data_IF_677788206384
#
_entry.id   IF_677788206384
#
_cell.length_a   1.000
_cell.length_b   1.000
_cell.length_c   1.000
_cell.angle_alpha   90.00
_cell.angle_beta   90.00
_cell.angle_gamma   90.00
#
_symmetry.space_group_name_H-M   'P 1'
#
loop_
_entity.id
_entity.type
_entity.pdbx_description
1 polymer ?
#
# COMPACT_ATOMS: atom_id res chain seq x y z
N UNK A 1 20.91 -11.78 -1.14
CA UNK A 1 21.02 -11.65 0.10
C UNK A 1 20.43 -9.84 0.16
N UNK A 2 19.07 -9.39 0.75
CA UNK A 2 18.47 -8.63 0.55
C UNK A 2 19.07 -7.14 0.58
N UNK A 3 19.11 -6.01 -0.64
CA UNK A 3 19.52 -4.97 -0.64
C UNK A 3 18.81 -3.80 -0.90
N UNK A 4 17.74 -4.00 -1.14
CA UNK A 4 16.70 -3.24 -1.63
C UNK A 4 15.04 -3.33 -0.86
N UNK A 5 14.66 -2.42 -0.96
CA UNK A 5 13.45 -2.81 -0.06
C UNK A 5 12.31 -1.24 -0.80
N UNK A 6 11.38 -2.33 -1.29
CA UNK A 6 9.96 -1.42 -1.83
C UNK A 6 8.99 -1.42 -1.00
N UNK A 7 8.68 -0.16 -0.96
CA UNK A 7 7.21 0.05 0.19
C UNK A 7 5.92 0.18 -0.51
N UNK A 8 5.07 -0.60 0.08
CA UNK A 8 3.92 0.27 0.07
C UNK A 8 3.86 1.58 1.06
N UNK A 9 2.66 1.84 0.25
CA UNK A 9 2.72 3.45 1.51
C UNK A 9 1.09 2.79 2.39
N UNK A 10 -0.03 3.26 1.37
CA UNK A 10 -1.67 2.61 2.48
C UNK A 10 -1.67 1.69 2.59
N UNK A 11 -2.02 1.40 4.39
CA UNK A 11 -2.29 0.33 5.40
C UNK A 11 -1.00 -0.83 5.23
N UNK A 12 0.34 0.05 4.52
CA UNK A 12 1.35 -0.61 4.89
C UNK A 12 3.18 0.70 5.83
N UNK A 13 2.49 1.82 5.26
CA UNK A 13 3.56 2.54 6.56
C UNK A 13 2.50 3.41 6.76
N UNK A 14 1.85 4.11 5.82
CA UNK A 14 0.61 4.93 6.48
C UNK A 14 -0.96 4.10 7.58
N UNK A 15 -1.09 4.75 8.18
CA UNK A 15 -2.49 3.98 9.01
C UNK A 15 -3.11 4.68 8.81
N UNK A 16 -4.19 4.29 7.36
CA UNK A 16 -5.26 4.94 7.09
C UNK A 16 -6.45 3.54 6.49
N UNK A 17 -6.17 2.55 7.17
CA UNK A 17 -6.97 1.20 6.67
C UNK A 17 -8.21 1.64 7.40
N UNK A 18 -8.48 2.50 8.40
CA UNK A 18 -9.86 2.07 8.96
C UNK A 18 -10.50 3.53 8.21
N UNK A 19 -10.08 4.48 7.94
CA UNK A 19 -10.13 5.22 7.24
C UNK A 19 -10.94 5.13 5.66
N UNK A 20 -10.60 4.24 5.31
CA UNK A 20 -10.75 3.51 3.95
C UNK A 20 -12.24 2.63 3.75
N UNK A 21 -11.96 2.28 5.67
CA UNK A 21 -13.55 1.52 5.57
C UNK A 21 -14.67 2.47 6.25
N UNK A 22 -14.40 3.56 6.84
CA UNK A 22 -15.32 4.72 7.30
C UNK A 22 -16.13 5.14 5.58
N UNK A 23 -14.73 5.34 4.62
CA UNK A 23 -15.16 5.90 3.56
C UNK A 23 -16.02 5.00 2.57
N UNK A 24 -15.68 3.70 2.83
CA UNK A 24 -16.80 2.59 2.16
C UNK A 24 -17.67 2.56 2.55
N UNK A 25 -18.02 2.64 3.87
CA UNK A 25 -19.62 2.74 4.55
C UNK A 25 -20.58 3.90 4.13
N UNK A 26 -19.64 4.79 3.91
CA UNK A 26 -20.12 6.68 3.96
C UNK A 26 -21.07 5.89 2.34
N UNK A 27 -19.76 5.83 1.77
CA UNK A 27 -20.23 5.71 0.14
C UNK A 27 -21.52 4.26 0.02
N UNK A 28 -21.29 3.55 0.89
CA UNK A 28 -22.65 2.64 0.22
C UNK A 28 -24.29 3.02 0.79
N UNK A 29 -23.60 4.03 2.04
CA UNK A 29 -24.91 4.39 2.73
C UNK A 29 -25.64 5.54 2.06
N UNK A 30 -24.48 6.02 1.50
CA UNK A 30 -25.27 7.44 -0.02
C UNK A 30 -26.47 6.86 -0.83
N UNK A 31 -25.48 5.31 -1.50
CA UNK A 31 -26.76 5.09 -2.50
C UNK A 31 -27.61 3.81 -1.84
N UNK A 32 -27.86 3.75 -0.40
CA UNK A 32 -28.61 2.73 0.01
C UNK A 32 -28.56 1.24 -0.52
N UNK A 33 -27.21 1.04 -0.12
CA UNK A 33 -26.32 -0.15 -0.37
C UNK A 33 -26.33 -0.82 1.23
N UNK A 34 -26.14 -1.97 0.95
CA UNK A 34 -25.94 -2.42 2.93
C UNK A 34 -24.37 -2.41 3.20
N UNK A 35 -24.28 -1.59 4.35
CA UNK A 35 -23.66 -1.20 4.88
C UNK A 35 -22.19 -2.56 5.26
N UNK A 36 -21.17 -2.70 5.54
CA UNK A 36 -20.06 -3.45 6.23
C UNK A 36 -20.35 -3.67 7.66
N UNK A 37 -20.42 -4.29 8.21
CA UNK A 37 -21.07 -3.92 10.15
C UNK A 37 -19.65 -3.94 10.48
N UNK A 38 -18.83 -4.68 9.88
CA UNK A 38 -17.62 -4.62 10.95
C UNK A 38 -16.04 -5.12 10.02
N UNK A 39 -15.19 -3.96 11.43
CA UNK A 39 -14.31 -3.90 10.62
C UNK A 39 -13.17 -4.88 9.74
N UNK A 40 -13.32 -6.03 10.27
CA UNK A 40 -12.46 -7.34 10.15
C UNK A 40 -12.90 -7.96 8.50
N UNK A 41 -14.39 -7.53 8.83
CA UNK A 41 -15.31 -7.88 7.39
C UNK A 41 -14.68 -7.74 6.29
N UNK A 42 -14.51 -6.23 6.28
CA UNK A 42 -14.01 -5.11 5.01
C UNK A 42 -12.29 -5.47 5.00
N UNK A 43 -11.86 -5.88 6.07
CA UNK A 43 -10.26 -6.54 5.74
C UNK A 43 -10.29 -7.75 5.28
N UNK A 44 -11.34 -8.83 5.39
CA UNK A 44 -11.46 -10.31 4.59
C UNK A 44 -12.20 -10.06 2.66
N UNK A 45 -13.00 -8.85 2.74
CA UNK A 45 -13.13 -8.58 1.25
C UNK A 45 -12.70 -7.40 0.86
N UNK A 46 -12.07 -6.97 1.27
CA UNK A 46 -11.31 -5.76 0.35
C UNK A 46 -10.02 -6.34 -0.59
N UNK A 47 -10.38 -6.03 -2.01
CA UNK A 47 -9.78 -7.12 -3.26
C UNK A 47 -9.20 -6.23 -4.25
N UNK A 48 -8.35 -6.59 -4.73
CA UNK A 48 -8.01 -6.07 -6.70
C UNK A 48 -9.05 -6.75 -7.46
N UNK A 49 -8.88 -6.02 -9.41
CA UNK A 49 -9.20 -4.62 -8.81
C UNK A 49 -10.12 -4.23 -8.46
N UNK A 50 -10.09 -3.09 -7.50
CA UNK A 50 -11.14 -2.33 -6.68
C UNK A 50 -12.66 -1.94 -7.25
N UNK A 51 -12.34 -2.17 -9.00
CA UNK A 51 -14.09 -1.76 -9.55
C UNK A 51 -14.65 -3.50 -9.09
N UNK A 52 -14.13 -4.48 -9.14
CA UNK A 52 -14.65 -6.01 -9.06
C UNK A 52 -15.15 -5.74 -7.34
N UNK A 53 -14.52 -4.94 -6.24
CA UNK A 53 -14.73 -5.47 -4.80
C UNK A 53 -15.87 -4.18 -5.44
N UNK A 54 -16.21 -3.21 -5.76
CA UNK A 54 -17.06 -2.13 -5.68
C UNK A 54 -18.55 -2.91 -6.10
N UNK A 55 -18.41 -3.67 -7.32
CA UNK A 55 -19.78 -4.41 -8.22
C UNK A 55 -19.90 -6.07 -6.82
N UNK A 56 -19.36 -6.16 -6.32
CA UNK A 56 -19.25 -7.20 -4.81
C UNK A 56 -20.07 -6.94 -4.03
N UNK A 57 -19.62 -5.08 -3.57
CA UNK A 57 -20.52 -4.47 -2.75
C UNK A 57 -22.05 -4.18 -3.05
N UNK A 58 -22.53 -4.22 -4.26
CA UNK A 58 -23.51 -3.58 -5.15
C UNK A 58 -23.79 -2.69 -5.59
N UNK A 59 -22.80 -2.16 -6.53
CA UNK A 59 -22.68 -0.94 -6.87
C UNK A 59 -23.15 -1.31 -8.78
N UNK A 60 -23.55 -0.46 -8.83
CA UNK A 60 -23.88 -0.68 -10.63
C UNK A 60 -23.66 0.43 -10.95
N UNK A 61 -22.86 -0.24 -12.19
CA UNK A 61 -22.17 1.33 -13.29
C UNK A 61 -22.75 1.06 -14.61
N UNK A 62 -24.51 1.71 -14.05
CA UNK A 62 -25.52 1.41 -15.20
C UNK A 62 -25.82 3.16 -15.30
N UNK A 63 -25.80 3.91 -14.13
CA UNK A 63 -25.86 5.12 -13.65
C UNK A 63 -25.05 6.31 -13.47
N UNK A 64 -24.14 5.41 -12.74
CA UNK A 64 -22.94 6.23 -12.56
C UNK A 64 -21.58 5.38 -12.78
N UNK A 65 -20.17 6.42 -13.45
CA UNK A 65 -19.27 5.71 -14.00
C UNK A 65 -18.24 5.56 -12.90
N UNK A 66 -17.08 4.30 -13.24
CA UNK A 66 -16.28 4.42 -12.03
C UNK A 66 -15.20 5.36 -11.53
N UNK A 67 -15.54 6.22 -12.63
CA UNK A 67 -13.96 7.72 -12.47
C UNK A 67 -14.87 8.39 -11.62
N UNK A 68 -16.49 8.10 -11.66
CA UNK A 68 -17.38 9.52 -10.93
C UNK A 68 -17.65 8.45 -8.96
N UNK A 69 -17.30 7.21 -9.29
CA UNK A 69 -17.09 6.65 -7.76
C UNK A 69 -15.62 6.87 -7.61
N UNK A 70 -14.51 6.56 -8.25
CA UNK A 70 -13.16 6.78 -7.77
C UNK A 70 -13.30 8.79 -7.58
N UNK A 71 -13.54 9.19 -8.03
CA UNK A 71 -13.47 10.82 -7.47
C UNK A 71 -14.30 11.13 -6.68
N UNK A 72 -15.02 10.43 -5.93
CA UNK A 72 -16.01 10.65 -4.72
C UNK A 72 -15.15 10.23 -3.62
N UNK A 73 -14.20 8.72 -3.79
CA UNK A 73 -13.76 8.06 -2.68
C UNK A 73 -12.33 9.14 -2.38
N UNK A 74 -11.85 9.92 -3.73
CA UNK A 74 -10.28 10.57 -3.43
C UNK A 74 -10.87 11.79 -2.56
N UNK A 75 -11.98 12.38 -2.82
CA UNK A 75 -12.71 13.84 -2.25
C UNK A 75 -12.66 13.43 -0.62
N UNK A 76 -13.20 12.25 -0.23
CA UNK A 76 -13.91 11.86 1.16
C UNK A 76 -12.26 11.52 1.79
N UNK A 77 -11.12 10.96 1.02
CA UNK A 77 -10.37 10.57 1.78
C UNK A 77 -9.31 11.69 2.04
N UNK A 78 -9.31 12.61 1.04
CA UNK A 78 -8.09 13.97 1.27
C UNK A 78 -8.96 14.85 2.55
N UNK A 79 -10.37 14.81 2.56
CA UNK A 79 -11.26 15.11 4.07
C UNK A 79 -10.50 14.13 4.74
N UNK A 80 -10.71 13.32 4.97
CA UNK A 80 -9.96 12.11 6.37
C UNK A 80 -8.65 12.08 6.50
N UNK A 81 -7.97 12.27 5.01
CA UNK A 81 -6.43 11.75 5.46
C UNK A 81 -5.65 12.75 6.77
N UNK A 82 -6.13 14.02 7.11
CA UNK A 82 -5.55 15.05 7.92
C UNK A 82 -5.66 14.08 9.47
N UNK A 83 -6.24 13.28 9.75
CA UNK A 83 -6.42 12.08 10.58
C UNK A 83 -5.56 11.54 10.59
N UNK A 84 -5.02 10.43 9.78
CA UNK A 84 -4.29 9.65 9.95
C UNK A 84 -2.31 9.69 10.40
N UNK A 85 -2.13 9.04 10.64
CA UNK A 85 -1.06 8.58 11.44
C UNK A 85 -0.30 7.36 10.77
N UNK A 86 0.95 7.57 10.82
CA UNK A 86 2.05 6.67 10.68
C UNK A 86 1.56 5.45 11.48
N UNK A 87 1.68 4.21 10.79
CA UNK A 87 2.12 2.77 11.63
C UNK A 87 2.82 2.95 12.42
N UNK A 88 2.70 2.35 13.57
CA UNK A 88 3.30 2.05 14.58
C UNK A 88 5.19 1.50 13.90
N UNK A 89 5.91 2.37 14.69
CA UNK A 89 7.34 2.05 13.74
C UNK A 89 8.23 2.40 12.68
N UNK A 90 6.95 2.62 11.83
CA UNK A 90 7.10 3.09 10.23
C UNK A 90 8.38 3.90 10.25
N UNK A 91 8.59 4.80 10.86
CA UNK A 91 9.60 6.13 11.12
C UNK A 91 10.79 5.34 11.28
N UNK A 92 10.68 4.81 12.82
CA UNK A 92 11.89 4.40 13.27
C UNK A 92 12.90 2.92 12.32
N UNK A 93 11.45 2.16 11.56
CA UNK A 93 12.08 0.95 11.47
C UNK A 93 12.76 2.16 9.31
N UNK A 94 11.69 2.44 8.90
CA UNK A 94 12.77 2.94 7.91
C UNK A 94 13.81 3.90 7.96
N UNK A 95 14.08 4.44 8.94
CA UNK A 95 15.40 5.00 9.49
C UNK A 95 16.14 4.10 9.66
N UNK A 96 16.08 3.59 10.64
CA UNK A 96 16.96 1.82 11.09
C UNK A 96 17.75 1.48 10.17
N UNK A 97 16.70 1.37 8.98
CA UNK A 97 17.32 0.36 7.77
C UNK A 97 17.78 1.03 6.90
N UNK A 98 17.72 2.33 6.84
CA UNK A 98 18.48 3.36 6.05
C UNK A 98 19.45 3.61 6.65
N UNK A 99 19.94 3.29 7.62
CA UNK A 99 21.12 3.91 8.44
C UNK A 99 21.75 1.87 8.24
N UNK A 100 21.28 1.15 8.31
CA UNK A 100 21.89 -0.48 8.33
C UNK A 100 22.30 -0.46 6.50
N UNK A 101 22.22 0.46 5.82
CA UNK A 101 22.33 0.61 4.34
C UNK A 101 21.50 0.22 3.52
N UNK A 102 20.27 -0.41 3.69
CA UNK A 102 19.17 -0.87 2.96
C UNK A 102 19.01 0.37 1.55
N UNK A 103 18.53 -0.07 0.25
CA UNK A 103 18.39 1.08 -0.47
C UNK A 103 16.73 1.06 0.02
N UNK A 104 15.93 2.11 0.06
CA UNK A 104 14.38 2.13 -0.01
C UNK A 104 13.76 2.99 -1.05
N UNK A 105 13.00 2.40 -1.50
CA UNK A 105 11.90 3.46 -2.37
C UNK A 105 10.43 3.33 -2.04
N UNK A 106 9.52 3.96 -2.38
CA UNK A 106 7.84 4.10 -2.01
C UNK A 106 7.67 3.71 -3.73
N UNK A 107 6.50 2.45 -3.40
CA UNK A 107 5.95 2.48 -4.33
C UNK A 107 4.21 2.16 -4.39
N UNK A 108 3.81 3.43 -4.54
CA UNK A 108 2.20 3.48 -4.08
C UNK A 108 1.39 3.91 -5.71
N UNK A 109 0.00 2.98 -5.20
CA UNK A 109 -1.33 3.88 -5.71
C UNK A 109 -1.22 5.29 -5.48
N UNK A 110 -1.01 6.11 -4.69
CA UNK A 110 -1.55 7.04 -4.56
C UNK A 110 -1.19 8.11 -5.07
N UNK A 111 -1.35 9.43 -5.36
CA UNK A 111 -1.22 10.18 -6.76
C UNK A 111 0.28 11.19 -6.10
N UNK A 112 1.36 11.29 -7.01
CA UNK A 112 2.42 11.44 -6.78
C UNK A 112 2.13 12.73 -5.67
N UNK A 113 1.78 13.84 -6.59
CA UNK A 113 1.62 15.12 -5.34
C UNK A 113 1.24 14.96 -4.13
N UNK A 114 0.64 14.00 -3.82
CA UNK A 114 -0.24 13.28 -2.65
C UNK A 114 0.78 13.11 -1.34
N UNK A 115 1.48 11.78 -2.25
CA UNK A 115 3.07 11.00 -1.92
C UNK A 115 3.24 12.13 -1.36
N UNK A 116 4.12 12.82 -2.23
CA UNK A 116 5.31 13.86 -1.67
C UNK A 116 4.76 14.71 -0.58
N UNK A 117 3.65 15.01 -0.20
CA UNK A 117 2.75 15.97 0.77
C UNK A 117 3.18 15.18 1.92
N UNK A 118 2.19 13.77 1.81
CA UNK A 118 2.42 12.94 2.81
C UNK A 118 3.54 12.55 3.58
N UNK A 119 4.83 12.09 2.37
CA UNK A 119 6.44 12.00 2.74
C UNK A 119 7.06 13.57 4.07
N UNK A 120 6.47 14.70 3.44
CA UNK A 120 6.67 16.17 4.04
C UNK A 120 5.95 16.19 5.62
N UNK A 121 4.88 16.00 5.41
CA UNK A 121 3.81 16.12 6.73
C UNK A 121 3.74 15.29 7.77
N UNK A 122 4.51 14.14 7.26
CA UNK A 122 5.56 12.96 8.13
C UNK A 122 6.83 13.54 8.83
N UNK A 123 7.72 14.17 8.18
CA UNK A 123 8.58 14.56 8.43
C UNK A 123 9.30 13.05 8.36
N UNK A 124 9.51 12.24 7.23
CA UNK A 124 10.17 11.07 6.37
C UNK A 124 10.82 11.63 4.98
N UNK A 125 10.94 12.70 4.87
CA UNK A 125 12.18 13.57 3.60
C UNK A 125 13.24 13.05 3.73
N UNK A 126 13.48 12.48 2.90
CA UNK A 126 15.28 11.85 2.53
C UNK A 126 15.64 10.33 3.31
N UNK A 127 14.19 9.82 3.68
CA UNK A 127 14.13 8.40 3.91
C UNK A 127 14.04 7.79 2.79
N UNK A 128 13.80 7.70 1.86
CA UNK A 128 13.78 7.31 0.37
C UNK A 128 14.28 8.00 -0.57
N UNK A 129 15.21 6.66 -1.20
CA UNK A 129 15.62 7.28 -2.77
C UNK A 129 14.78 8.01 -3.39
N UNK A 130 13.44 7.27 -4.30
CA UNK A 130 12.88 7.78 -5.12
C UNK A 130 10.82 7.71 -4.12
N UNK A 131 10.08 8.14 -5.08
CA UNK A 131 8.83 8.30 -4.33
C UNK A 131 8.07 7.88 -5.71
N UNK A 132 7.75 6.83 -6.29
CA UNK A 132 6.90 6.43 -7.23
C UNK A 132 5.11 6.16 -6.63
N UNK A 133 4.52 7.83 -6.98
CA UNK A 133 3.62 7.57 -6.82
C UNK A 133 2.51 7.43 -8.03
N UNK A 134 1.34 7.75 -8.22
CA UNK A 134 0.73 7.15 -9.68
C UNK A 134 0.75 9.00 -10.04
N UNK A 135 1.22 9.25 -11.46
CA UNK A 135 1.16 10.19 -12.06
C UNK A 135 -0.12 10.55 -13.04
N UNK A 136 -1.07 9.93 -13.40
CA UNK A 136 -2.36 9.98 -13.69
C UNK A 136 -3.35 9.05 -13.39
N UNK A 137 -4.39 9.08 -13.91
CA UNK A 137 -5.66 8.36 -13.18
C UNK A 137 -6.06 6.75 -14.30
N UNK A 138 -4.97 7.11 -15.59
CA UNK A 138 -4.87 6.31 -16.73
C UNK A 138 -3.77 5.41 -16.52
N UNK A 139 -3.11 5.32 -15.11
CA UNK A 139 -1.47 5.20 -15.62
C UNK A 139 -0.98 3.38 -15.31
N UNK A 140 -0.21 3.38 -16.08
CA UNK A 140 0.50 1.58 -15.99
C UNK A 140 0.30 1.31 -14.39
N UNK A 141 -0.27 0.05 -14.33
CA UNK A 141 0.08 0.04 -12.97
C UNK A 141 1.08 0.21 -12.13
N UNK A 142 0.91 -0.04 -10.92
CA UNK A 142 2.09 0.10 -9.71
C UNK A 142 3.18 -1.26 -10.40
N UNK A 143 3.15 -2.05 -10.98
CA UNK A 143 3.94 -3.27 -11.55
C UNK A 143 4.91 -2.76 -12.62
N UNK A 144 4.40 -1.77 -13.41
CA UNK A 144 4.69 -1.30 -14.63
C UNK A 144 5.92 -0.28 -14.35
N UNK A 145 5.50 0.95 -13.23
CA UNK A 145 6.25 1.47 -12.72
C UNK A 145 7.79 0.89 -11.72
N UNK A 146 6.92 0.16 -11.12
CA UNK A 146 8.36 -0.50 -10.50
C UNK A 146 9.29 -1.27 -11.08
N UNK A 147 8.90 -1.66 -12.28
CA UNK A 147 9.67 -2.25 -13.44
C UNK A 147 10.51 -1.55 -14.08
N UNK A 148 9.93 -0.23 -14.34
CA UNK A 148 10.75 0.60 -14.79
C UNK A 148 12.16 1.26 -14.01
N UNK A 149 11.44 1.53 -12.91
CA UNK A 149 12.65 2.42 -12.05
C UNK A 149 13.47 1.21 -12.31
N UNK A 150 13.59 -0.14 -11.15
CA UNK A 150 14.78 -1.38 -10.93
C UNK A 150 15.31 -1.37 -12.17
N UNK A 151 15.10 -0.77 -13.82
CA UNK A 151 15.98 -1.29 -14.61
C UNK A 151 16.80 0.07 -14.76
N UNK A 152 16.03 1.63 -14.69
CA UNK A 152 16.62 2.21 -14.73
C UNK A 152 17.81 2.45 -13.55
N UNK A 153 17.60 2.36 -12.52
CA UNK A 153 18.44 2.09 -11.20
C UNK A 153 19.36 1.23 -11.24
N UNK A 154 19.28 -0.09 -12.21
CA UNK A 154 20.11 -1.35 -12.23
C UNK A 154 19.77 -2.09 -10.64
N UNK A 155 18.75 -1.59 -9.92
CA UNK A 155 18.26 -2.67 -9.09
C UNK A 155 18.14 -4.17 -9.16
N UNK A 156 18.96 -5.09 -8.54
CA UNK A 156 18.49 -6.31 -9.23
C UNK A 156 17.40 -7.15 -7.95
N UNK A 157 16.79 -7.51 -8.82
CA UNK A 157 15.43 -8.42 -8.25
C UNK A 157 15.44 -9.34 -7.75
N UNK A 158 16.46 -10.51 -7.28
CA UNK A 158 16.74 -11.54 -6.48
C UNK A 158 17.33 -10.28 -5.28
N UNK A 159 17.89 -9.08 -5.38
CA UNK A 159 18.00 -8.79 -4.02
C UNK A 159 16.81 -7.70 -3.41
N UNK A 160 15.71 -7.58 -3.98
CA UNK A 160 14.79 -6.65 -4.22
C UNK A 160 13.66 -7.81 -3.12
N UNK A 161 13.20 -6.97 -2.09
CA UNK A 161 11.85 -7.35 -1.37
C UNK A 161 10.77 -6.19 -1.23
N UNK A 162 9.79 -6.24 -1.74
CA UNK A 162 8.43 -5.31 -1.72
C UNK A 162 7.77 -5.63 0.04
N UNK A 163 7.37 -4.91 0.43
CA UNK A 163 6.64 -5.12 1.43
C UNK A 163 5.44 -4.43 1.40
N UNK A 164 4.60 -4.86 1.72
CA UNK A 164 2.76 -4.17 1.35
C UNK A 164 1.83 -5.06 2.23
N UNK A 165 0.52 -4.93 2.08
CA UNK A 165 -0.47 -5.17 3.07
C UNK A 165 -1.40 -5.68 2.68
N UNK A 166 -1.21 -6.01 0.94
CA UNK A 166 -2.70 -6.96 -0.07
C UNK A 166 -1.76 -7.69 -1.05
N UNK A 167 -2.99 -8.65 -0.95
CA UNK A 167 -2.21 -9.77 -1.93
C UNK A 167 -1.88 -9.18 -3.55
N UNK A 168 -2.35 -7.86 -3.67
CA UNK A 168 -2.05 -7.20 -4.81
C UNK A 168 -0.42 -6.98 -5.16
N UNK A 169 -0.28 -6.28 -3.67
CA UNK A 169 1.51 -6.29 -3.67
C UNK A 169 2.47 -7.27 -3.59
N UNK A 170 1.98 -8.44 -3.67
CA UNK A 170 2.18 -9.97 -3.68
C UNK A 170 2.36 -10.05 -5.26
N UNK A 171 1.46 -9.73 -6.03
CA UNK A 171 1.52 -9.55 -7.21
C UNK A 171 2.19 -8.99 -8.09
N UNK A 172 2.29 -7.32 -7.81
CA UNK A 172 3.38 -6.66 -8.16
C UNK A 172 4.81 -6.73 -7.59
N UNK A 173 4.81 -7.62 -6.53
CA UNK A 173 6.22 -8.15 -6.12
C UNK A 173 6.71 -9.57 -7.33
N UNK A 174 5.53 -10.45 -7.71
CA UNK A 174 6.01 -11.69 -8.24
C UNK A 174 6.39 -10.59 -10.15
N UNK A 175 5.64 -9.51 -10.45
CA UNK A 175 5.62 -9.09 -11.75
C UNK A 175 6.81 -8.65 -11.97
N UNK A 176 8.03 -7.93 -10.71
CA UNK A 176 9.17 -7.42 -11.01
C UNK A 176 10.14 -8.38 -10.91
N UNK A 177 9.88 -9.20 -10.21
CA UNK A 177 10.82 -10.43 -10.03
C UNK A 177 11.22 -10.44 -8.68
N UNK A 178 10.68 -9.86 -7.47
CA UNK A 178 11.17 -9.30 -6.11
C UNK A 178 10.37 -9.92 -4.95
N UNK A 179 11.64 -10.21 -4.02
CA UNK A 179 10.73 -10.95 -2.99
C UNK A 179 9.74 -9.91 -2.20
N UNK A 180 8.67 -10.56 -1.62
CA UNK A 180 7.50 -9.63 -0.96
C UNK A 180 7.08 -10.68 0.92
N UNK A 181 7.10 -9.58 1.54
CA UNK A 181 6.91 -9.85 2.80
C UNK A 181 5.66 -9.12 2.86
N UNK A 182 4.39 -9.04 3.37
CA UNK A 182 3.32 -8.98 3.75
C UNK A 182 3.14 -8.56 5.12
N UNK A 183 1.81 -7.39 5.56
CA UNK A 183 2.00 -6.67 6.75
C UNK A 183 0.44 -6.97 7.13
N UNK A 184 -0.47 -7.76 8.28
CA UNK A 184 -1.61 -7.92 8.39
C UNK A 184 -2.05 -7.25 9.07
N UNK A 185 -1.33 -5.84 9.11
CA UNK A 185 -2.63 -4.69 10.38
C UNK A 185 -3.02 -3.76 9.32
N UNK A 186 -2.70 -4.11 7.74
CA UNK A 186 -3.40 -2.94 6.75
C UNK A 186 -5.18 -3.44 6.58
N UNK A 187 -4.71 -3.09 5.03
CA UNK A 187 -6.17 -3.15 4.66
C UNK A 187 -6.44 -4.70 4.04
N UNK A 188 -5.92 -5.91 4.22
CA UNK A 188 -6.20 -7.12 4.05
C UNK A 188 -6.14 -7.70 4.83
N UNK A 189 -6.87 -8.86 5.91
CA UNK A 189 -6.89 -9.32 7.14
C UNK A 189 -5.86 -10.76 6.92
N UNK A 190 -5.02 -11.44 7.55
CA UNK A 190 -4.35 -12.29 7.73
C UNK A 190 -4.40 -13.77 6.99
N UNK A 191 -6.18 -13.76 6.72
CA UNK A 191 -6.82 -15.32 6.37
C UNK A 191 -6.67 -15.05 4.62
N UNK A 192 -6.97 -13.84 4.69
CA UNK A 192 -6.03 -13.17 2.92
C UNK A 192 -4.97 -13.55 2.62
N UNK A 193 -4.57 -12.81 3.09
CA UNK A 193 -2.87 -12.89 2.86
C UNK A 193 -1.97 -14.20 2.91
N UNK A 194 -2.23 -14.88 3.70
CA UNK A 194 -1.93 -16.31 3.76
C UNK A 194 -2.01 -17.66 2.43
N UNK A 195 -2.95 -16.71 1.76
CA UNK A 195 -3.18 -17.78 -0.07
C UNK A 195 -1.82 -17.08 -0.78
N UNK A 196 -1.02 -16.03 -0.65
CA UNK A 196 0.19 -15.83 -1.12
C UNK A 196 1.60 -16.41 -0.58
N UNK A 197 1.07 -17.29 0.33
CA UNK A 197 2.28 -18.44 0.43
C UNK A 197 3.47 -17.74 0.77
N UNK A 198 3.72 -16.20 1.54
CA UNK A 198 4.72 -15.32 2.07
C UNK A 198 4.74 -15.51 3.00
N UNK A 199 6.29 -14.92 3.30
CA UNK A 199 6.09 -14.35 5.12
C UNK A 199 5.30 -13.27 5.16
N UNK A 200 4.24 -13.17 6.42
CA UNK A 200 3.58 -12.56 6.77
C UNK A 200 3.85 -11.76 8.14
N UNK A 201 4.05 -10.70 8.47
CA UNK A 201 4.43 -10.05 9.96
C UNK A 201 3.48 -9.20 10.73
N UNK A 202 3.11 -8.83 11.64
CA UNK A 202 2.09 -8.08 12.22
C UNK A 202 2.42 -6.63 12.82
N UNK A 203 3.60 -6.18 12.72
CA UNK A 203 4.74 -5.43 13.18
C UNK A 203 5.92 -5.16 12.46
N UNK A 204 6.12 -3.38 11.71
CA UNK A 204 7.21 -3.30 11.05
C UNK A 204 8.61 -3.59 11.41
N UNK A 205 8.43 -3.71 12.66
CA UNK A 205 9.62 -3.65 13.96
C UNK A 205 10.21 -5.18 13.39
N UNK A 206 9.14 -6.17 13.49
CA UNK A 206 9.86 -7.68 12.96
C UNK A 206 10.63 -7.40 11.69
N UNK A 207 10.56 -6.35 10.79
CA UNK A 207 11.58 -6.26 9.55
C UNK A 207 13.01 -6.22 10.07
N UNK A 208 13.21 -5.37 11.21
CA UNK A 208 14.82 -5.67 11.75
C UNK A 208 15.16 -6.49 12.13
N UNK A 209 14.61 -7.89 12.94
CA UNK A 209 15.01 -8.96 12.84
C UNK A 209 15.56 -9.77 11.69
N UNK A 210 14.12 -9.46 10.76
CA UNK A 210 14.13 -10.43 9.55
C UNK A 210 15.88 -9.78 8.87
N UNK A 211 15.73 -8.44 8.60
CA UNK A 211 16.47 -7.96 7.64
C UNK A 211 18.12 -8.04 8.41
N UNK A 212 18.42 -8.17 9.79
CA UNK A 212 19.58 -8.47 10.56
C UNK A 212 20.40 -7.28 10.39
N UNK A 213 22.04 -7.28 10.90
CA UNK A 213 22.95 -6.26 10.60
C UNK A 213 23.18 -6.74 9.52
N UNK A 214 23.24 -5.87 8.62
CA UNK A 214 24.43 -5.87 7.29
C UNK A 214 25.69 -5.61 7.82
N UNK A 215 26.61 -6.74 8.30
CA UNK A 215 27.76 -6.92 8.43
C UNK A 215 28.37 -6.37 6.77
N UNK A 216 29.27 -4.87 7.26
CA UNK A 216 29.95 -4.91 6.21
C UNK A 216 31.23 -5.37 5.98
#
# INVERSE_FOLDING_TARGET
MVKNIIWDWNGTLLDDTRINYEIANIMLEERGLKTIPEYEQYREMFGFPVIDWYITMGYSFETETYEQVADEYVTLYGRMLPGCNLKDGAKEVTCELRDRGYRQIILSATGQDTLEENIRKFGMTGMFEELLGQENDLAFGKSERGRQYMQRCGMNPAETVLVGDTDHDYEVAQLIGAGCILIDSGNQSRTVLEKCGVPIIHSLRELLVIFGEHVK
#
